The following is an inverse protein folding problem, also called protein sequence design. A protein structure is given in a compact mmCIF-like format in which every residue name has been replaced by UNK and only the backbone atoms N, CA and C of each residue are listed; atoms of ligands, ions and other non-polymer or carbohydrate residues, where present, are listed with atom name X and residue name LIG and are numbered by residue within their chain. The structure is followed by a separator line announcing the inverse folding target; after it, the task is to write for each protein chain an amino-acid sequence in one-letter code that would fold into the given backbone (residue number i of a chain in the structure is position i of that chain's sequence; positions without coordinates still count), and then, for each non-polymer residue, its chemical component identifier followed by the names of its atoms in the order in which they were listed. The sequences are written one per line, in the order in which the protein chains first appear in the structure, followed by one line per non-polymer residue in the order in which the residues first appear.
data_IF_131417091506
#
_entry.id   IF_131417091506
#
_cell.length_a   1.000
_cell.length_b   1.000
_cell.length_c   1.000
_cell.angle_alpha   90.00
_cell.angle_beta   90.00
_cell.angle_gamma   90.00
#
_symmetry.space_group_name_H-M   'P 1'
#
loop_
_entity.id
_entity.type
_entity.pdbx_description
1 polymer ?
#
# COMPACT_ATOMS: atom_id res chain seq x y z
N UNK A 1 -24.80 -7.20 -8.23
CA UNK A 1 -23.51 -7.20 -7.60
C UNK A 1 -22.10 -6.10 -8.21
N UNK A 2 -22.02 -6.18 -9.79
CA UNK A 2 -20.99 -5.61 -10.04
C UNK A 2 -21.21 -4.16 -10.08
N UNK A 3 -22.50 -4.20 -10.57
CA UNK A 3 -22.76 -2.48 -10.69
C UNK A 3 -23.02 -1.74 -9.74
N UNK A 4 -23.03 -2.46 -8.93
CA UNK A 4 -23.47 -1.85 -6.93
C UNK A 4 -21.92 -1.23 -7.11
N UNK A 5 -20.96 -2.08 -7.04
CA UNK A 5 -19.38 -1.91 -6.84
C UNK A 5 -18.98 -1.10 -7.36
N UNK A 6 -19.07 -1.13 -8.87
CA UNK A 6 -18.69 -0.21 -9.66
C UNK A 6 -19.39 1.47 -9.53
N UNK A 7 -20.14 1.24 -8.96
CA UNK A 7 -21.00 3.11 -8.21
C UNK A 7 -19.98 3.05 -7.12
N UNK A 8 -19.56 2.75 -6.07
CA UNK A 8 -18.79 2.66 -5.21
C UNK A 8 -17.37 2.75 -4.93
N UNK A 9 -16.83 2.76 -6.58
CA UNK A 9 -15.43 2.20 -6.83
C UNK A 9 -14.61 3.49 -7.07
N UNK A 10 -13.77 3.92 -7.06
CA UNK A 10 -13.44 5.24 -7.11
C UNK A 10 -11.79 4.87 -8.16
N UNK A 11 -12.48 5.91 -9.01
CA UNK A 11 -11.23 5.79 -10.28
C UNK A 11 -10.13 6.50 -10.14
N UNK A 12 -9.20 5.85 -10.21
CA UNK A 12 -7.67 6.67 -9.86
C UNK A 12 -7.25 7.85 -10.58
N UNK A 13 -7.18 9.13 -10.78
CA UNK A 13 -6.95 9.63 -11.88
C UNK A 13 -5.43 9.28 -12.28
N UNK A 14 -5.62 9.49 -13.93
CA UNK A 14 -4.49 8.70 -14.52
C UNK A 14 -3.25 9.40 -14.27
N UNK A 15 -3.01 10.66 -14.29
CA UNK A 15 -2.23 11.68 -13.83
C UNK A 15 -1.85 11.90 -12.35
N UNK A 16 -2.38 11.17 -11.13
CA UNK A 16 -2.00 10.54 -10.09
C UNK A 16 -1.40 9.44 -10.03
N UNK A 17 -1.52 8.75 -10.99
CA UNK A 17 -0.61 7.46 -10.88
C UNK A 17 0.94 7.21 -10.98
N UNK A 18 1.68 6.60 -9.98
CA UNK A 18 3.49 7.01 -10.54
C UNK A 18 3.76 5.47 -10.89
N UNK A 19 4.02 5.02 -11.68
CA UNK A 19 4.60 3.89 -12.67
C UNK A 19 6.02 3.70 -12.11
N UNK A 20 6.41 2.67 -11.25
CA UNK A 20 7.65 2.14 -10.93
C UNK A 20 8.72 2.12 -12.32
N UNK A 21 9.75 2.64 -12.05
CA UNK A 21 10.78 1.89 -12.77
C UNK A 21 11.82 0.93 -12.76
N UNK A 22 11.03 -0.31 -12.78
CA UNK A 22 11.38 -1.71 -13.21
C UNK A 22 10.42 -2.59 -13.89
N UNK A 23 10.81 -3.49 -14.71
CA UNK A 23 10.17 -4.21 -15.38
C UNK A 23 9.14 -5.59 -14.88
N UNK A 24 8.05 -5.51 -15.30
CA UNK A 24 7.35 -6.17 -15.03
C UNK A 24 7.57 -7.46 -14.70
N UNK A 25 7.32 -8.35 -13.72
CA UNK A 25 7.52 -9.60 -13.65
C UNK A 25 6.17 -10.08 -13.33
N UNK A 26 5.60 -11.26 -14.07
CA UNK A 26 4.40 -11.94 -13.73
C UNK A 26 4.43 -12.71 -12.81
N UNK A 27 5.48 -13.61 -12.23
CA UNK A 27 5.41 -14.56 -11.60
C UNK A 27 5.97 -14.10 -9.89
N UNK A 28 5.74 -12.52 -9.14
CA UNK A 28 5.64 -11.88 -8.67
C UNK A 28 3.82 -12.28 -7.95
N UNK A 29 3.25 -12.95 -8.54
CA UNK A 29 1.72 -12.97 -8.50
C UNK A 29 0.97 -12.06 -7.69
N UNK A 30 -0.04 -11.46 -7.30
CA UNK A 30 -0.89 -10.65 -7.02
C UNK A 30 -0.60 -9.80 -6.01
N UNK A 31 0.22 -10.18 -4.61
CA UNK A 31 0.20 -9.65 -3.48
C UNK A 31 1.29 -8.34 -3.84
N UNK A 32 0.98 -7.20 -3.65
CA UNK A 32 2.14 -6.21 -3.63
C UNK A 32 3.32 -7.02 -2.77
N UNK A 33 4.62 -6.13 -2.97
CA UNK A 33 5.61 -6.28 -3.14
C UNK A 33 6.09 -4.86 -1.86
N UNK A 34 6.65 -4.99 -0.59
CA UNK A 34 6.80 -3.61 -0.05
C UNK A 34 8.45 -2.85 -0.36
N UNK A 35 8.17 -1.82 -0.68
CA UNK A 35 9.08 -0.83 -1.39
C UNK A 35 9.91 -0.28 -0.23
N UNK A 36 9.17 0.88 0.26
CA UNK A 36 9.71 1.79 0.91
C UNK A 36 9.00 2.39 2.22
N UNK A 37 9.56 2.62 3.47
CA UNK A 37 8.93 3.17 4.83
C UNK A 37 9.88 4.41 5.15
N UNK A 38 8.94 5.47 4.93
CA UNK A 38 9.40 6.99 5.15
C UNK A 38 9.15 7.91 6.26
N UNK A 39 9.98 7.72 7.43
CA UNK A 39 9.69 8.46 8.21
C UNK A 39 9.86 9.88 8.42
N UNK A 40 8.32 10.53 8.10
CA UNK A 40 8.71 12.06 7.54
C UNK A 40 7.89 13.03 8.73
N UNK A 41 8.18 13.81 9.35
CA UNK A 41 7.75 14.67 10.16
C UNK A 41 6.92 14.56 11.32
N UNK A 42 5.75 13.99 10.49
CA UNK A 42 4.72 14.08 11.19
C UNK A 42 3.45 12.77 10.80
N UNK A 43 4.33 12.15 10.06
CA UNK A 43 3.74 10.64 10.12
C UNK A 43 4.59 9.51 9.19
N UNK A 44 4.34 8.70 9.12
CA UNK A 44 5.12 7.41 8.02
C UNK A 44 4.44 6.93 6.97
N UNK A 45 4.89 6.81 5.52
CA UNK A 45 4.81 6.78 4.45
C UNK A 45 5.15 5.30 4.01
N UNK A 46 4.79 4.44 4.05
CA UNK A 46 4.45 2.94 3.43
C UNK A 46 3.78 2.85 2.27
N UNK A 47 5.23 2.36 1.26
CA UNK A 47 4.59 2.34 0.07
C UNK A 47 4.84 0.61 -0.37
N UNK A 48 4.00 0.49 -1.41
CA UNK A 48 4.28 -0.37 -1.97
C UNK A 48 3.93 -0.78 -3.55
N UNK A 49 4.30 -1.55 -3.98
CA UNK A 49 4.29 -1.95 -5.78
C UNK A 49 2.83 -2.71 -6.02
N UNK A 50 2.28 -2.36 -6.78
CA UNK A 50 0.85 -3.09 -7.06
C UNK A 50 1.19 -3.66 -8.03
N UNK A 51 0.96 -4.68 -8.26
CA UNK A 51 1.33 -5.64 -9.79
C UNK A 51 0.05 -5.13 -10.55
N UNK A 52 -0.10 -5.13 -11.53
CA UNK A 52 -1.71 -4.70 -12.88
C UNK A 52 -1.31 -5.32 -13.47
N UNK A 53 -2.22 -6.21 -13.75
CA UNK A 53 -2.38 -7.18 -14.17
C UNK A 53 -3.12 -7.29 -15.87
N UNK A 54 -4.24 -6.06 -15.79
CA UNK A 54 -5.29 -6.13 -17.02
C UNK A 54 -5.51 -4.61 -16.54
N UNK A 55 -5.97 -4.26 -17.98
CA UNK A 55 -6.73 -3.03 -18.65
C UNK A 55 -7.09 -2.46 -17.50
N UNK A 56 -8.11 -2.79 -16.84
CA UNK A 56 -9.09 -1.98 -15.88
C UNK A 56 -8.95 -3.19 -14.54
N UNK A 57 -8.49 -2.89 -13.65
CA UNK A 57 -8.44 -4.08 -12.41
C UNK A 57 -9.14 -2.78 -11.23
N UNK A 58 -9.39 -3.84 -10.01
CA UNK A 58 -9.41 -3.22 -8.84
C UNK A 58 -8.45 -3.62 -7.82
N UNK A 59 -8.31 -2.35 -6.80
CA UNK A 59 -7.38 -2.54 -5.87
C UNK A 59 -8.13 -2.20 -4.87
N UNK A 60 -7.55 -2.91 -3.54
CA UNK A 60 -8.37 -2.56 -2.37
C UNK A 60 -7.23 -2.37 -1.23
N UNK A 61 -7.22 -1.43 -0.26
CA UNK A 61 -6.61 -1.13 0.37
C UNK A 61 -7.10 -1.32 1.75
N UNK A 62 -7.23 -2.06 3.31
CA UNK A 62 -8.33 -2.28 3.76
C UNK A 62 -8.25 -1.41 5.66
N UNK A 63 -9.16 -0.15 5.74
CA UNK A 63 -9.06 0.54 6.36
C UNK A 63 -8.22 -0.26 7.77
N UNK A 64 -8.45 -1.25 7.88
CA UNK A 64 -7.76 -2.05 9.02
C UNK A 64 -6.34 -2.50 8.68
N UNK A 65 -5.57 -1.78 7.96
CA UNK A 65 -4.12 -1.79 7.94
C UNK A 65 -3.78 -1.44 9.39
N UNK A 66 -2.40 -2.25 10.24
CA UNK A 66 -2.07 -1.59 10.84
C UNK A 66 -0.29 -2.30 10.91
N UNK A 67 0.71 -1.06 11.74
CA UNK A 67 2.01 -1.81 11.77
C UNK A 67 1.81 -1.96 13.49
N UNK A 68 2.87 -3.19 13.62
CA UNK A 68 2.54 -3.38 14.83
C UNK A 68 4.40 -3.46 15.46
N UNK A 69 4.79 -2.88 15.93
CA UNK A 69 6.42 -3.35 16.88
C UNK A 69 6.42 -4.70 17.64
N UNK A 70 6.88 -5.08 17.02
CA UNK A 70 7.31 -6.31 17.58
C UNK A 70 8.20 -6.53 18.51
N UNK A 71 8.93 -5.80 19.34
CA UNK A 71 9.42 -5.72 20.47
C UNK A 71 8.23 -4.99 21.48
N UNK A 72 7.42 -3.94 21.53
CA UNK A 72 6.43 -3.61 22.37
C UNK A 72 5.19 -3.76 22.21
N UNK A 73 4.59 -4.35 20.97
CA UNK A 73 3.22 -4.48 20.48
C UNK A 73 2.72 -3.55 20.30
N UNK A 74 3.38 -2.33 20.46
CA UNK A 74 2.36 -0.97 20.10
C UNK A 74 2.34 -0.82 18.68
N UNK A 75 0.63 -0.49 18.26
CA UNK A 75 -0.32 -0.47 16.68
C UNK A 75 0.29 0.98 16.65
N UNK A 76 0.08 0.76 15.00
CA UNK A 76 -0.10 2.69 14.36
C UNK A 76 -0.74 2.07 13.19
N UNK A 77 -2.07 2.34 13.63
CA UNK A 77 -3.09 2.63 12.41
C UNK A 77 -2.85 3.07 11.48
N UNK A 78 -3.52 2.47 10.07
CA UNK A 78 -3.31 3.39 9.53
C UNK A 78 -4.38 4.84 9.03
N UNK A 79 -4.05 5.99 8.58
CA UNK A 79 -4.75 7.13 8.57
C UNK A 79 -5.44 7.02 7.38
N UNK A 80 -4.80 6.82 6.19
CA UNK A 80 -5.03 6.53 5.11
C UNK A 80 -4.53 6.70 3.48
N UNK A 81 -4.81 7.24 2.41
CA UNK A 81 -3.80 6.78 1.15
C UNK A 81 -3.09 8.02 0.85
N UNK A 82 -1.70 8.17 1.16
CA UNK A 82 -1.06 9.50 0.32
C UNK A 82 -1.67 9.88 -1.04
N UNK A 83 -2.15 10.97 -1.10
CA UNK A 83 -3.06 11.83 -2.26
C UNK A 83 -4.61 11.03 -1.92
N UNK A 84 -5.09 11.27 -0.65
CA UNK A 84 -6.43 11.35 -0.56
C UNK A 84 -7.20 10.48 -1.33
N UNK A 85 -7.57 9.26 -2.15
CA UNK A 85 -7.84 8.37 -2.64
C UNK A 85 -9.07 7.99 -0.81
N UNK A 86 -10.49 7.40 -0.92
CA UNK A 86 -10.90 7.41 -0.30
C UNK A 86 -10.97 5.90 0.06
N UNK A 87 -10.56 5.51 1.28
CA UNK A 87 -9.86 4.28 2.24
C UNK A 87 -10.96 3.02 1.95
N UNK A 88 -11.89 3.62 2.32
CA UNK A 88 -13.83 2.50 2.42
C UNK A 88 -13.98 2.46 0.96
N UNK A 89 -13.28 2.19 -0.24
CA UNK A 89 -13.77 2.44 -1.13
C UNK A 89 -12.85 1.02 -2.31
N UNK A 90 -13.12 0.39 -3.46
CA UNK A 90 -12.45 -0.11 -4.01
C UNK A 90 -11.86 1.02 -5.14
N UNK A 91 -10.26 1.15 -5.13
CA UNK A 91 -9.76 2.23 -6.25
C UNK A 91 -9.99 0.94 -7.62
N UNK A 92 -9.89 1.88 -8.83
CA UNK A 92 -10.06 1.39 -9.82
C UNK A 92 -8.77 2.03 -10.69
N UNK A 93 -8.29 0.89 -11.53
CA UNK A 93 -6.83 1.53 -12.25
C UNK A 93 -7.52 1.28 -13.49
N UNK A 94 -6.93 1.65 -14.69
CA UNK A 94 -7.24 1.61 -16.22
C UNK A 94 -6.18 2.23 -16.96
N UNK A 95 -5.10 0.83 -17.43
CA UNK A 95 -4.15 1.31 -18.78
C UNK A 95 -3.40 1.11 -18.37
N UNK A 96 -2.76 0.19 -17.28
CA UNK A 96 -1.50 0.19 -16.89
C UNK A 96 -1.53 -1.19 -16.54
N UNK A 97 -1.40 -1.94 -17.75
CA UNK A 97 -1.31 -3.54 -17.61
C UNK A 97 -0.02 -3.75 -17.72
N UNK A 98 0.58 -4.94 -17.08
CA UNK A 98 1.77 -5.25 -17.37
C UNK A 98 2.62 -4.43 -16.24
N UNK A 99 2.41 -3.35 -15.69
CA UNK A 99 3.07 -2.72 -14.79
C UNK A 99 2.89 -2.26 -13.34
N UNK A 100 4.03 -2.42 -12.65
CA UNK A 100 3.85 -1.82 -11.51
C UNK A 100 3.57 -0.28 -10.80
N UNK A 101 2.47 0.15 -10.12
CA UNK A 101 2.36 0.84 -9.58
C UNK A 101 2.65 1.45 -8.03
N UNK A 102 3.10 2.44 -7.86
CA UNK A 102 2.73 2.78 -6.37
C UNK A 102 1.74 3.26 -5.83
N UNK A 103 1.68 2.77 -4.52
CA UNK A 103 0.62 2.71 -3.33
C UNK A 103 0.91 2.77 -1.85
N UNK A 104 0.83 4.40 -1.75
CA UNK A 104 1.02 4.61 -0.59
C UNK A 104 0.08 4.59 0.20
N UNK A 105 0.45 4.08 2.27
CA UNK A 105 -0.29 4.36 3.16
C UNK A 105 0.46 5.52 3.73
N UNK A 106 -0.67 5.87 5.22
CA UNK A 106 -0.26 6.79 5.69
C UNK A 106 -0.48 6.00 7.06
N UNK A 107 0.87 6.25 7.76
CA UNK A 107 0.98 5.99 9.65
C UNK A 107 0.76 6.93 10.57
N UNK A 108 0.93 6.91 11.68
CA UNK A 108 1.26 7.71 12.47
C UNK A 108 3.01 7.88 12.22
N UNK A 109 3.62 8.36 12.95
CA UNK A 109 4.83 8.65 13.25
C UNK A 109 5.29 7.22 13.95
N UNK A 110 6.15 6.30 13.28
CA UNK A 110 7.23 5.64 14.43
C UNK A 110 7.69 5.95 15.01
N UNK A 111 8.16 5.68 16.37
CA UNK A 111 9.23 6.03 17.52
C UNK A 111 10.35 5.36 16.88
N UNK A 112 11.28 6.45 17.09
CA UNK A 112 12.63 6.41 16.78
C UNK A 112 13.12 4.71 17.10
N UNK A 113 12.82 4.46 18.03
CA UNK A 113 13.47 3.13 18.55
C UNK A 113 12.55 1.88 18.24
N UNK A 114 11.63 2.24 17.31
CA UNK A 114 11.17 1.05 16.02
C UNK A 114 12.25 0.82 14.98
N UNK A 115 12.55 -1.22 15.66
CA UNK A 115 13.20 -1.52 14.79
C UNK A 115 13.15 -2.32 13.94
N UNK A 116 11.93 -3.52 13.95
CA UNK A 116 11.07 -5.02 13.44
C UNK A 116 9.68 -4.28 13.79
N UNK A 117 9.20 -4.07 12.62
CA UNK A 117 7.53 -4.54 12.12
C UNK A 117 6.85 -5.15 11.72
N UNK A 118 5.63 -5.36 12.20
CA UNK A 118 4.56 -6.08 11.02
C UNK A 118 3.75 -5.56 10.47
N UNK A 119 3.16 -5.37 9.19
CA UNK A 119 2.47 -4.73 8.77
C UNK A 119 1.60 -5.68 8.37
N UNK A 120 0.57 -5.73 8.89
CA UNK A 120 -0.75 -6.50 8.83
C UNK A 120 -1.85 -5.53 7.91
N UNK A 121 -3.05 -6.30 6.99
CA UNK A 121 -4.12 -6.03 6.48
C UNK A 121 -5.36 -6.03 7.00
N UNK A 122 -5.98 -6.35 8.53
CA UNK A 122 -6.73 -6.63 9.28
C UNK A 122 -8.04 -6.55 8.31
N UNK A 123 -9.13 -7.22 8.87
CA UNK A 123 -10.45 -7.10 8.61
C UNK A 123 -11.20 -6.06 9.24
N UNK A 124 -12.10 -4.99 8.36
CA UNK A 124 -12.36 -3.97 8.67
C UNK A 124 -13.74 -3.80 8.84
N UNK A 125 -15.28 -3.21 9.84
CA UNK A 125 -16.06 -3.20 9.62
C UNK A 125 -16.60 -2.26 8.48
N UNK A 126 -15.72 -1.55 7.78
CA UNK A 126 -15.87 -0.57 6.70
C UNK A 126 -15.67 -1.37 5.17
N UNK A 127 -15.25 -2.79 5.47
CA UNK A 127 -15.18 -3.55 3.88
C UNK A 127 -16.05 -4.22 3.21
N UNK A 128 -16.19 -3.45 2.13
CA UNK A 128 -17.25 -3.56 0.95
C UNK A 128 -16.87 -5.09 0.38
N UNK A 129 -15.75 -5.69 0.02
CA UNK A 129 -15.80 -6.44 -0.63
C UNK A 129 -16.64 -7.98 -0.37
N UNK A 130 -16.81 -8.77 -1.66
CA UNK A 130 -17.20 -10.02 -0.79
C UNK A 130 -15.76 -11.04 -0.24
N UNK A 131 -16.74 -11.58 0.77
CA UNK A 131 -16.54 -12.01 1.61
C UNK A 131 -15.26 -13.09 1.07
N UNK A 132 -14.92 -13.63 -0.24
CA UNK A 132 -14.18 -14.23 -0.78
C UNK A 132 -13.11 -14.42 -1.46
N UNK A 133 -12.89 -12.60 -1.33
CA UNK A 133 -11.64 -11.79 -2.18
C UNK A 133 -10.65 -12.21 -0.89
N UNK A 134 -10.07 -13.47 -1.77
CA UNK A 134 -8.72 -13.64 -1.20
C UNK A 134 -7.50 -12.53 -1.38
N UNK A 135 -7.56 -11.35 -2.20
CA UNK A 135 -6.97 -10.49 -2.27
C UNK A 135 -6.85 -9.18 -0.42
N UNK A 136 -7.48 -9.51 0.06
CA UNK A 136 -7.50 -8.68 0.85
C UNK A 136 -6.52 -9.02 2.03
N UNK A 137 -5.99 -10.15 2.58
CA UNK A 137 -4.56 -10.40 3.94
C UNK A 137 -3.79 -9.94 3.26
N UNK A 138 -3.01 -9.05 2.78
CA UNK A 138 -1.58 -8.41 2.91
C UNK A 138 -0.70 -8.76 4.00
N UNK A 139 -0.17 -9.29 4.33
CA UNK A 139 0.77 -9.27 5.76
C UNK A 139 2.36 -9.21 5.02
N UNK A 140 2.81 -8.53 6.04
CA UNK A 140 4.36 -8.71 5.71
C UNK A 140 4.93 -8.60 7.52
N UNK A 141 5.80 -9.52 7.57
CA UNK A 141 6.16 -10.39 9.26
C UNK A 141 7.69 -10.01 9.10
N UNK A 142 7.83 -9.44 10.18
CA UNK A 142 9.51 -9.48 10.80
C UNK A 142 10.48 -7.98 9.78
N UNK A 143 9.68 -7.39 9.56
CA UNK A 143 9.81 -6.12 8.49
C UNK A 143 11.40 -5.44 9.04
N UNK A 144 12.12 -5.48 8.81
CA UNK A 144 13.20 -4.49 9.09
C UNK A 144 13.33 -3.29 8.79
N UNK A 145 12.61 -2.31 9.30
CA UNK A 145 12.61 -0.88 8.95
C UNK A 145 13.52 -0.26 8.01
N UNK A 146 15.11 -0.72 9.02
CA UNK A 146 15.98 0.17 8.34
C UNK A 146 15.93 -0.32 6.59
N UNK A 147 16.33 -1.89 6.65
CA UNK A 147 16.37 -2.51 5.04
C UNK A 147 14.93 -1.93 3.78
N UNK A 148 14.29 -1.18 4.70
CA UNK A 148 13.27 -0.50 3.56
C UNK A 148 13.08 1.49 3.80
N UNK A 149 14.27 2.04 4.88
CA UNK A 149 14.17 2.92 4.86
C UNK A 149 14.84 3.83 3.13
N UNK A 150 13.28 4.71 3.25
CA UNK A 150 13.81 5.00 1.72
C UNK A 150 14.47 6.99 2.30
N UNK A 151 15.39 7.34 1.63
CA UNK A 151 15.38 8.47 1.27
C UNK A 151 16.17 9.20 -0.22
N UNK A 152 15.75 10.39 -0.14
CA UNK A 152 16.16 10.93 -1.51
C UNK A 152 17.76 11.47 -1.33
N UNK A 153 18.28 11.35 -2.38
CA UNK A 153 19.73 11.40 -2.21
C UNK A 153 20.14 13.11 -2.60
N UNK A 154 20.91 13.78 -2.71
CA UNK A 154 20.87 15.44 -2.55
C UNK A 154 20.53 15.71 -3.96
N UNK A 155 20.05 15.25 -4.68
CA UNK A 155 19.06 14.96 -6.03
C UNK A 155 17.82 15.28 -6.09
N UNK A 156 17.32 14.48 -4.81
CA UNK A 156 15.71 14.35 -4.71
C UNK A 156 15.82 12.94 -5.53
N UNK A 157 16.82 12.33 -5.77
CA UNK A 157 16.01 10.79 -6.34
C UNK A 157 16.43 9.60 -5.04
N UNK A 158 15.21 9.24 -5.35
CA UNK A 158 15.02 8.18 -3.71
C UNK A 158 16.10 6.50 -4.38
N UNK A 159 16.43 6.01 -3.45
CA UNK A 159 17.17 5.14 -3.83
C UNK A 159 17.14 3.79 -3.14
N UNK A 160 16.58 3.23 -4.26
CA UNK A 160 16.26 2.11 -3.65
C UNK A 160 16.95 0.80 -3.31
N UNK A 161 16.69 -0.16 -2.30
CA UNK A 161 17.50 -1.25 -1.76
C UNK A 161 16.57 -2.92 -2.44
#
# INVERSE_FOLDING_TARGET
LGDVYKRQAYALPKDSIEVADRPYNRATGTKPLLYSIERRAKDTKVTFLQPIYFDWQWLYYSPGFVIIDRKTGDEYHVRGYDGGAPQDRLLTVEGFNSKYIYVSLLFPKLKKSVEVIDILELPHEKDKLPSNDDGIAKSYYDVKVKDYLSFSNKRGKKIYY
#
